data_IF_260940517241
#
_entry.id   IF_260940517241
#
_cell.length_a   1.000
_cell.length_b   1.000
_cell.length_c   1.000
_cell.angle_alpha   90.00
_cell.angle_beta   90.00
_cell.angle_gamma   90.00
#
_symmetry.space_group_name_H-M   'P 1'
#
loop_
_entity.id
_entity.type
_entity.pdbx_description
1 polymer ?
#
# COMPACT_ATOMS: atom_id res chain seq x y z
N UNK A 1 9.03 -13.43 16.91
CA UNK A 1 10.02 -12.42 16.29
C UNK A 1 10.47 -11.92 17.34
N UNK A 2 11.64 -10.77 17.07
CA UNK A 2 12.04 -9.94 18.43
C UNK A 2 11.61 -8.71 17.88
N UNK A 3 12.88 -7.59 18.34
CA UNK A 3 12.26 -6.31 17.99
C UNK A 3 12.97 -5.59 16.60
N UNK A 4 12.86 -6.08 15.32
CA UNK A 4 12.61 -5.86 14.08
C UNK A 4 11.72 -7.04 13.18
N UNK A 5 12.36 -6.38 12.40
CA UNK A 5 11.02 -6.96 11.01
C UNK A 5 12.04 -8.36 10.71
N UNK A 6 11.09 -9.29 11.09
CA UNK A 6 11.52 -10.89 10.36
C UNK A 6 10.57 -11.42 9.42
N UNK A 7 11.03 -11.91 8.50
CA UNK A 7 10.31 -12.70 7.41
C UNK A 7 11.04 -14.05 7.10
N UNK A 8 9.90 -15.00 7.21
CA UNK A 8 10.06 -16.21 6.48
C UNK A 8 9.70 -16.55 5.51
N UNK A 9 9.71 -16.82 4.02
CA UNK A 9 9.81 -16.96 2.91
C UNK A 9 8.71 -16.32 2.75
N UNK A 10 8.89 -15.04 3.06
CA UNK A 10 8.57 -14.12 2.50
C UNK A 10 6.99 -13.07 3.39
N UNK A 11 6.77 -14.22 3.91
CA UNK A 11 6.24 -13.69 4.99
C UNK A 11 6.70 -13.27 6.52
N UNK A 12 5.83 -12.04 6.52
CA UNK A 12 6.44 -11.53 8.02
C UNK A 12 5.61 -12.30 9.72
N UNK A 13 6.15 -12.28 10.23
CA UNK A 13 6.48 -13.20 11.38
C UNK A 13 6.28 -11.95 12.76
N UNK A 14 4.92 -12.35 13.41
CA UNK A 14 4.36 -11.24 14.10
C UNK A 14 5.71 -11.23 15.19
N UNK A 15 5.38 -10.34 16.13
CA UNK A 15 5.97 -10.53 17.52
C UNK A 15 5.41 -11.81 18.35
N UNK A 16 5.90 -12.57 19.07
CA UNK A 16 6.13 -13.68 20.15
C UNK A 16 5.54 -14.63 19.20
N UNK A 17 5.05 -15.05 17.96
CA UNK A 17 5.29 -15.79 17.05
C UNK A 17 6.71 -16.67 16.75
N UNK A 18 6.09 -18.19 16.86
CA UNK A 18 7.37 -19.09 16.59
C UNK A 18 6.75 -19.97 15.53
N UNK A 19 8.12 -19.89 14.40
CA UNK A 19 7.34 -20.64 13.38
C UNK A 19 8.90 -21.38 13.17
N UNK A 20 8.51 -23.39 13.02
CA UNK A 20 9.55 -24.02 12.66
C UNK A 20 9.85 -23.93 11.55
N UNK A 21 11.40 -23.75 11.16
CA UNK A 21 11.94 -23.56 9.99
C UNK A 21 12.14 -25.28 9.53
N UNK A 22 11.71 -25.07 8.09
CA UNK A 22 12.22 -26.20 7.60
C UNK A 22 13.54 -26.01 6.53
N UNK A 23 14.11 -26.95 5.77
CA UNK A 23 15.10 -26.59 5.10
C UNK A 23 15.01 -26.34 3.95
N UNK A 24 15.95 -24.94 4.38
CA UNK A 24 15.97 -24.52 3.09
C UNK A 24 15.22 -23.00 3.15
N UNK A 25 14.47 -22.84 4.06
CA UNK A 25 13.76 -21.66 4.29
C UNK A 25 15.09 -20.06 4.56
N UNK A 26 14.18 -19.07 3.91
CA UNK A 26 14.59 -18.15 3.49
C UNK A 26 14.21 -17.10 4.79
N UNK A 27 14.97 -16.29 5.55
CA UNK A 27 14.52 -15.90 6.28
C UNK A 27 15.59 -14.90 6.54
N UNK A 28 14.76 -13.75 6.23
CA UNK A 28 15.32 -11.95 6.57
C UNK A 28 14.76 -11.52 8.14
N UNK A 29 16.58 -11.18 8.44
CA UNK A 29 16.21 -10.84 9.79
C UNK A 29 16.94 -9.29 10.19
N UNK A 30 16.32 -8.04 10.38
CA UNK A 30 17.76 -6.86 10.18
C UNK A 30 18.03 -6.40 9.07
N UNK A 31 17.24 -7.03 8.02
CA UNK A 31 17.28 -6.16 6.29
C UNK A 31 18.96 -7.62 6.11
N UNK A 32 19.10 -8.91 6.44
CA UNK A 32 20.07 -9.46 6.07
C UNK A 32 19.03 -10.85 5.55
N UNK A 33 19.44 -11.35 4.64
CA UNK A 33 18.83 -12.53 3.93
C UNK A 33 19.52 -13.68 3.78
N UNK A 34 19.11 -14.85 4.72
CA UNK A 34 19.81 -15.79 5.42
C UNK A 34 18.67 -17.10 4.78
N UNK A 35 19.77 -18.20 4.55
CA UNK A 35 19.32 -19.63 3.87
C UNK A 35 18.97 -20.60 5.01
N UNK A 36 18.19 -21.19 6.08
CA UNK A 36 18.17 -21.84 6.65
C UNK A 36 19.10 -23.68 6.03
N UNK A 37 19.83 -23.79 6.91
CA UNK A 37 20.38 -25.06 6.54
C UNK A 37 20.91 -25.60 7.81
N UNK A 38 20.63 -26.76 7.76
CA UNK A 38 21.33 -27.81 9.04
C UNK A 38 22.14 -29.13 8.54
N UNK A 39 23.62 -28.54 8.85
CA UNK A 39 24.35 -29.64 8.27
C UNK A 39 23.96 -31.24 8.37
N UNK A 40 24.37 -32.06 7.20
CA UNK A 40 24.35 -33.27 7.44
C UNK A 40 22.99 -33.76 7.59
N UNK A 41 21.84 -33.30 6.95
CA UNK A 41 20.43 -33.19 6.98
C UNK A 41 19.71 -32.72 5.79
N UNK A 42 20.47 -32.13 4.89
CA UNK A 42 20.20 -32.09 3.29
C UNK A 42 18.83 -32.72 3.02
N UNK A 43 17.54 -32.26 2.56
CA UNK A 43 16.55 -32.65 1.96
C UNK A 43 16.97 -32.99 0.88
N UNK A 44 16.17 -34.15 -0.10
CA UNK A 44 16.51 -34.51 -1.57
C UNK A 44 15.60 -33.33 -2.69
N UNK A 45 15.36 -32.18 -2.08
CA UNK A 45 14.65 -31.13 -2.75
C UNK A 45 15.94 -30.02 -2.95
N UNK A 46 15.72 -29.51 -4.45
CA UNK A 46 16.49 -28.16 -4.42
C UNK A 46 16.91 -27.54 -3.95
N UNK A 47 17.72 -26.65 -3.80
CA UNK A 47 17.97 -25.58 -2.93
C UNK A 47 17.15 -24.04 -3.89
N UNK A 48 16.49 -23.26 -3.09
CA UNK A 48 16.42 -22.34 -3.97
C UNK A 48 17.11 -21.49 -4.51
N UNK A 49 17.10 -20.67 -5.65
CA UNK A 49 18.38 -20.14 -6.36
C UNK A 49 18.61 -18.86 -5.39
N UNK A 50 19.87 -17.81 -5.36
CA UNK A 50 19.64 -16.51 -5.29
C UNK A 50 18.74 -15.67 -5.69
N UNK A 51 18.22 -15.67 -6.97
CA UNK A 51 17.21 -14.67 -7.62
C UNK A 51 15.88 -14.85 -6.74
N UNK A 52 15.28 -16.06 -6.85
CA UNK A 52 14.10 -16.94 -5.96
C UNK A 52 14.13 -16.26 -4.80
N UNK A 53 15.22 -16.11 -3.82
CA UNK A 53 15.12 -15.86 -2.45
C UNK A 53 15.19 -14.01 -2.47
N UNK A 54 15.70 -13.41 -3.54
CA UNK A 54 15.56 -11.89 -3.59
C UNK A 54 14.28 -11.32 -3.92
N UNK A 55 13.66 -12.50 -4.59
CA UNK A 55 12.34 -11.99 -5.58
C UNK A 55 11.17 -12.27 -4.36
N UNK A 56 11.22 -13.19 -3.71
CA UNK A 56 10.35 -13.06 -2.22
C UNK A 56 10.54 -12.34 -1.53
N UNK A 57 11.64 -11.90 -1.18
CA UNK A 57 12.28 -10.79 -0.36
C UNK A 57 11.43 -9.49 -0.86
N UNK A 58 11.93 -9.34 -1.95
CA UNK A 58 11.19 -7.76 -2.88
C UNK A 58 9.79 -8.06 -2.50
N UNK A 59 9.03 -8.75 -3.05
CA UNK A 59 7.28 -8.99 -2.85
C UNK A 59 7.16 -8.81 -1.34
N UNK A 60 7.66 -9.86 -0.49
CA UNK A 60 7.61 -9.09 0.98
C UNK A 60 7.81 -7.98 1.38
N UNK A 61 8.36 -6.94 1.13
CA UNK A 61 8.75 -5.38 1.35
C UNK A 61 7.89 -4.77 0.40
N UNK A 62 7.38 -5.27 -0.71
CA UNK A 62 6.40 -4.28 -1.45
C UNK A 62 5.03 -4.74 -0.70
N UNK A 63 4.74 -5.78 -0.12
CA UNK A 63 3.21 -6.50 0.69
C UNK A 63 3.40 -5.46 2.00
N UNK A 64 4.35 -5.48 2.53
CA UNK A 64 4.39 -4.71 3.88
C UNK A 64 4.10 -3.32 3.40
N UNK A 65 4.28 -2.86 2.48
CA UNK A 65 4.85 -1.75 2.15
C UNK A 65 3.00 -0.91 1.91
N UNK A 66 2.43 -2.00 0.72
CA UNK A 66 1.59 -1.53 0.19
C UNK A 66 0.07 -2.16 1.77
N UNK A 67 0.14 -3.16 2.91
CA UNK A 67 -0.57 -3.22 3.88
C UNK A 67 -0.23 -2.14 4.51
N UNK A 68 0.24 -1.09 4.24
CA UNK A 68 0.18 0.32 4.73
C UNK A 68 -1.86 0.88 3.94
N UNK A 69 -2.78 -0.15 4.31
CA UNK A 69 -4.12 0.18 3.56
C UNK A 69 -4.78 1.48 4.61
N UNK A 70 -4.61 1.64 5.31
CA UNK A 70 -4.62 2.92 5.94
C UNK A 70 -4.40 4.10 5.39
N UNK A 71 -2.97 3.93 4.51
CA UNK A 71 -2.43 5.03 3.85
C UNK A 71 -3.72 5.13 2.58
N UNK A 72 -3.52 3.84 1.83
CA UNK A 72 -4.60 3.94 0.56
C UNK A 72 -6.10 4.27 0.80
N UNK A 73 -6.88 4.14 2.38
CA UNK A 73 -8.16 4.31 2.74
C UNK A 73 -8.23 5.32 2.48
N UNK A 74 -7.01 6.04 3.51
CA UNK A 74 -7.29 7.82 3.51
C UNK A 74 -7.20 8.35 2.73
N UNK A 75 -6.34 8.27 1.42
CA UNK A 75 -5.91 8.46 0.31
C UNK A 75 -7.15 8.59 -0.75
N UNK A 76 -8.09 7.75 -0.89
CA UNK A 76 -9.68 7.52 -1.40
C UNK A 76 -10.46 8.36 -0.67
N UNK A 77 -10.67 8.18 0.56
CA UNK A 77 -11.56 9.03 1.61
C UNK A 77 -11.59 10.47 0.69
N UNK A 78 -9.99 11.17 0.86
CA UNK A 78 -9.35 12.28 0.47
C UNK A 78 -9.91 12.88 -0.87
N UNK A 79 -9.54 11.79 -1.89
CA UNK A 79 -9.72 12.67 -3.34
C UNK A 79 -11.40 12.08 -3.59
N UNK A 80 -12.72 11.56 -2.37
CA UNK A 80 -13.73 11.26 -2.99
C UNK A 80 -14.55 12.98 -2.23
N UNK A 81 -13.70 13.05 -0.88
CA UNK A 81 -14.25 14.63 -0.34
C UNK A 81 -13.68 16.07 -1.14
N UNK A 82 -12.70 15.97 -1.83
CA UNK A 82 -11.78 16.81 -3.10
C UNK A 82 -12.84 16.76 -3.99
N UNK A 83 -13.68 15.73 -4.63
CA UNK A 83 -14.63 15.29 -5.81
C UNK A 83 -15.83 16.10 -5.56
N UNK A 84 -16.23 16.12 -3.95
CA UNK A 84 -17.73 16.56 -3.78
C UNK A 84 -17.50 17.77 -3.49
N UNK A 85 -16.23 18.55 -3.11
CA UNK A 85 -16.17 20.22 -2.80
C UNK A 85 -15.90 21.05 -3.63
N UNK A 86 -15.41 20.10 -5.14
CA UNK A 86 -14.98 20.77 -6.88
C UNK A 86 -16.51 20.84 -7.15
N UNK A 87 -17.41 19.80 -7.53
CA UNK A 87 -18.69 19.83 -7.50
C UNK A 87 -19.66 21.12 -6.85
N UNK A 88 -19.99 20.57 -5.61
CA UNK A 88 -20.36 22.20 -4.59
C UNK A 88 -19.88 23.68 -5.34
N UNK A 89 -18.59 23.35 -5.86
CA UNK A 89 -18.00 24.67 -5.78
C UNK A 89 -18.73 25.41 -7.55
N UNK A 90 -18.85 24.36 -8.60
CA UNK A 90 -18.92 24.61 -9.77
C UNK A 90 -20.61 24.39 -9.66
N UNK A 91 -21.55 24.29 -9.28
CA UNK A 91 -22.81 24.26 -9.22
C UNK A 91 -22.92 25.28 -8.28
N UNK A 92 -22.46 26.45 -7.50
CA UNK A 92 -22.03 27.88 -7.12
C UNK A 92 -22.09 28.82 -7.63
N UNK A 93 -21.27 28.61 -8.43
CA UNK A 93 -20.51 29.37 -9.25
C UNK A 93 -21.54 29.55 -10.61
N UNK A 94 -22.17 28.24 -11.09
CA UNK A 94 -23.37 28.10 -12.29
C UNK A 94 -24.46 28.69 -11.39
N UNK A 95 -24.78 28.81 -10.08
CA UNK A 95 -26.37 29.37 -9.58
C UNK A 95 -25.43 31.10 -9.64
N UNK A 96 -24.56 31.56 -9.10
CA UNK A 96 -23.98 32.94 -9.21
C UNK A 96 -23.93 33.84 -10.83
N UNK A 97 -23.33 32.79 -11.51
CA UNK A 97 -23.69 32.95 -12.90
C UNK A 97 -24.75 33.66 -13.90
N UNK A 98 -25.38 32.47 -13.14
CA UNK A 98 -26.95 32.44 -13.85
C UNK A 98 -27.88 33.28 -13.02
N UNK A 99 -27.47 33.73 -12.05
CA UNK A 99 -28.28 34.99 -10.99
C UNK A 99 -27.87 36.68 -11.75
N UNK A 100 -26.42 36.58 -11.95
CA UNK A 100 -25.95 37.81 -12.31
C UNK A 100 -26.23 37.83 -13.58
N UNK A 101 -26.70 36.91 -14.98
CA UNK A 101 -27.06 37.23 -15.71
C UNK A 101 -28.41 37.10 -15.99
N UNK A 102 -29.49 37.01 -14.83
CA UNK A 102 -30.90 37.56 -14.87
C UNK A 102 -30.94 38.67 -14.19
N UNK A 103 -30.11 39.23 -13.21
CA UNK A 103 -30.11 40.60 -12.85
C UNK A 103 -29.19 41.83 -13.60
N UNK A 104 -28.79 41.31 -15.00
CA UNK A 104 -28.35 41.66 -15.60
C UNK A 104 -29.32 42.18 -17.18
N UNK A 105 -30.15 41.22 -16.86
CA UNK A 105 -31.35 41.58 -18.40
C UNK A 105 -32.61 42.55 -17.90
N UNK A 106 -32.63 42.80 -16.45
CA UNK A 106 -33.49 43.20 -16.20
C UNK A 106 -33.19 45.10 -16.00
N UNK A 107 -31.82 45.42 -16.40
CA UNK A 107 -31.42 47.09 -16.29
C UNK A 107 -31.40 47.35 -18.05
N UNK A 108 -31.80 46.95 -19.02
CA UNK A 108 -32.28 47.60 -20.40
C UNK A 108 -33.09 48.27 -20.44
N UNK A 109 -32.93 49.56 -20.61
CA UNK A 109 -34.34 50.16 -20.74
C UNK A 109 -34.75 49.82 -22.35
N UNK A 110 -36.02 49.72 -22.24
CA UNK A 110 -36.50 49.24 -23.62
C UNK A 110 -36.72 50.56 -24.65
N UNK A 111 -35.55 50.88 -25.46
CA UNK A 111 -35.57 52.32 -26.34
C UNK A 111 -35.94 51.04 -28.13
#
# INVERSE_FOLDING_TARGET
GGAGETFVNGKELVQDEQVELNYYDRVVMGGELLLFMHPGKEPAVPKPTAEEAVDEYQDALQKMRAGGGAQQAALEAKLTELQNQLQHQTEQKEAESQILDHEIMDVLPKV
#
